data_IF_344586386356
#
_entry.id   IF_344586386356
#
_cell.length_a   1.000
_cell.length_b   1.000
_cell.length_c   1.000
_cell.angle_alpha   90.00
_cell.angle_beta   90.00
_cell.angle_gamma   90.00
#
_symmetry.space_group_name_H-M   'P 1'
#
loop_
_entity.id
_entity.type
_entity.pdbx_description
1 polymer ?
#
# COMPACT_ATOMS: atom_id res chain seq x y z
N UNK A 1 11.65 -10.66 -9.05
CA UNK A 1 10.35 -9.80 -9.55
C UNK A 1 10.40 -9.79 -11.18
N UNK A 2 9.42 -9.35 -12.31
CA UNK A 2 9.56 -9.12 -13.61
C UNK A 2 9.13 -8.05 -13.92
N UNK A 3 9.90 -6.74 -14.61
CA UNK A 3 9.19 -5.28 -14.99
C UNK A 3 7.69 -5.54 -15.67
N UNK A 4 7.23 -4.74 -15.47
CA UNK A 4 5.20 -4.97 -15.81
C UNK A 4 4.76 -4.52 -15.14
N UNK A 5 3.48 -4.57 -15.93
CA UNK A 5 2.03 -3.82 -15.36
C UNK A 5 1.55 -4.68 -13.82
N UNK A 6 1.17 -3.93 -12.76
CA UNK A 6 0.50 -4.77 -11.49
C UNK A 6 -0.10 -3.86 -10.87
N UNK A 7 -1.37 -4.37 -10.45
CA UNK A 7 -2.46 -3.97 -9.16
C UNK A 7 -2.05 -4.68 -7.73
N UNK A 8 -1.52 -3.82 -6.92
CA UNK A 8 -1.78 -4.45 -5.39
C UNK A 8 -3.01 -3.82 -4.71
N UNK A 9 -3.76 -4.15 -4.18
CA UNK A 9 -5.07 -4.30 -3.31
C UNK A 9 -4.71 -4.37 -1.69
N UNK A 10 -5.42 -4.03 -1.09
CA UNK A 10 -5.72 -4.19 0.11
C UNK A 10 -7.47 -3.77 0.69
N UNK A 11 -7.80 -4.53 1.84
CA UNK A 11 -8.89 -3.47 2.51
C UNK A 11 -8.76 -3.11 3.90
N UNK A 12 -9.48 -2.22 3.98
CA UNK A 12 -9.13 -1.18 5.55
C UNK A 12 -10.32 -1.20 6.13
N UNK A 13 -10.79 -1.26 7.06
CA UNK A 13 -11.95 -0.62 8.01
C UNK A 13 -11.71 0.03 9.30
N UNK A 14 -12.79 0.32 9.95
CA UNK A 14 -12.74 0.85 10.86
C UNK A 14 -14.10 0.77 11.65
N UNK A 15 -14.22 0.27 13.33
CA UNK A 15 -15.59 -0.05 13.95
C UNK A 15 -16.57 1.39 13.59
N UNK A 16 -17.70 0.87 13.39
CA UNK A 16 -18.78 1.95 13.67
C UNK A 16 -18.96 2.81 14.77
N UNK A 17 -19.09 4.16 14.60
CA UNK A 17 -19.09 5.06 15.70
C UNK A 17 -17.63 5.52 16.14
N UNK A 18 -16.85 4.94 15.16
CA UNK A 18 -15.32 5.25 15.29
C UNK A 18 -15.25 6.75 14.46
N UNK A 19 -14.48 8.10 15.73
CA UNK A 19 -14.46 9.26 15.23
C UNK A 19 -12.89 9.26 14.96
N UNK A 20 -12.02 8.35 14.50
CA UNK A 20 -11.22 8.57 13.65
C UNK A 20 -10.34 9.32 12.78
N UNK A 21 -9.61 10.09 12.47
CA UNK A 21 -9.31 11.13 11.72
C UNK A 21 -8.08 10.55 10.86
N UNK A 22 -7.53 9.27 11.20
CA UNK A 22 -6.59 8.66 10.53
C UNK A 22 -6.56 8.31 9.28
N UNK A 23 -5.46 8.07 8.71
CA UNK A 23 -5.78 7.47 7.17
C UNK A 23 -5.11 6.31 6.88
N UNK A 24 -5.61 5.71 6.06
CA UNK A 24 -4.39 4.15 5.71
C UNK A 24 -4.39 4.34 4.46
N UNK A 25 -2.70 3.97 3.95
CA UNK A 25 -2.55 3.98 2.90
C UNK A 25 -1.80 2.44 2.31
N UNK A 26 -1.59 2.50 1.13
CA UNK A 26 -0.59 1.38 0.32
C UNK A 26 0.19 1.35 -0.68
N UNK A 27 1.19 1.05 0.13
CA UNK A 27 2.82 1.64 -0.72
C UNK A 27 3.09 0.33 -1.76
N UNK A 28 3.06 0.45 -2.29
CA UNK A 28 4.27 -0.56 -3.43
C UNK A 28 5.69 -0.47 -3.37
N UNK A 29 6.03 -0.45 -2.61
CA UNK A 29 8.22 0.03 -2.41
C UNK A 29 8.89 -1.25 -3.32
N UNK A 30 9.42 -0.28 -4.36
CA UNK A 30 10.51 -0.96 -4.69
C UNK A 30 12.16 -1.07 -4.03
N UNK A 31 12.77 -2.11 -4.23
CA UNK A 31 13.86 -2.75 -3.59
C UNK A 31 14.48 -2.92 -4.30
N UNK A 32 16.31 -2.49 -4.35
CA UNK A 32 17.14 -2.99 -4.82
C UNK A 32 17.90 -4.51 -4.43
N UNK A 33 18.39 -5.14 -5.02
CA UNK A 33 18.95 -6.24 -4.65
C UNK A 33 19.63 -6.22 -2.97
N UNK A 34 20.15 -5.04 -2.26
CA UNK A 34 20.34 -4.89 -1.01
C UNK A 34 19.13 -5.28 -0.22
N UNK A 35 18.20 -4.72 -0.70
CA UNK A 35 16.66 -4.48 0.06
C UNK A 35 16.59 -3.03 0.40
N UNK A 36 16.99 -2.30 0.05
CA UNK A 36 17.19 -0.80 0.24
C UNK A 36 15.91 0.15 -0.69
N UNK A 37 15.46 0.44 0.04
CA UNK A 37 14.11 0.99 -0.66
C UNK A 37 14.77 2.46 -1.64
N UNK A 38 14.03 2.27 -2.36
CA UNK A 38 14.16 3.07 -4.08
C UNK A 38 12.83 3.91 -4.12
N UNK A 39 13.24 5.29 -3.80
CA UNK A 39 12.31 6.50 -3.83
C UNK A 39 11.00 6.40 -5.23
N UNK A 40 10.06 7.22 -5.20
CA UNK A 40 9.41 7.20 -6.72
C UNK A 40 8.26 5.71 -6.71
N UNK A 41 8.23 5.10 -4.80
CA UNK A 41 7.07 4.06 -5.36
C UNK A 41 6.02 4.77 -5.44
N UNK A 42 4.60 4.26 -5.84
CA UNK A 42 3.28 4.33 -5.85
C UNK A 42 3.06 4.05 -4.72
N UNK A 43 1.65 4.47 -4.48
CA UNK A 43 0.89 4.49 -2.98
C UNK A 43 -0.55 5.03 -3.40
N UNK A 44 -1.28 4.68 -2.70
CA UNK A 44 -3.28 5.24 -2.51
C UNK A 44 -3.33 5.21 -1.39
N UNK A 45 -4.06 6.24 -0.57
CA UNK A 45 -4.36 6.46 0.49
C UNK A 45 -5.61 7.02 0.76
N UNK A 46 -6.74 6.50 2.02
CA UNK A 46 -8.18 7.05 1.92
C UNK A 46 -8.21 7.24 3.45
N UNK A 47 -9.00 8.12 3.72
CA UNK A 47 -9.68 8.35 4.59
C UNK A 47 -10.71 6.89 5.09
N UNK A 48 -11.45 6.31 5.84
CA UNK A 48 -12.07 5.35 6.33
C UNK A 48 -13.30 5.80 6.33
N UNK A 49 -14.24 5.27 6.14
CA UNK A 49 -15.64 5.44 6.57
C UNK A 49 -15.93 4.60 7.83
N UNK A 50 -16.40 5.11 8.77
CA UNK A 50 -16.98 3.93 9.94
C UNK A 50 -18.34 2.95 9.66
N UNK A 51 -17.62 2.15 10.08
CA UNK A 51 -18.61 0.70 9.47
C UNK A 51 -18.52 -0.19 8.02
N UNK A 52 -17.44 0.68 7.21
CA UNK A 52 -17.43 0.37 5.77
C UNK A 52 -16.09 -0.26 5.53
N UNK A 53 -16.02 -1.55 4.94
CA UNK A 53 -14.99 -1.81 4.51
C UNK A 53 -14.67 -0.85 2.51
N UNK A 54 -13.27 -0.23 3.38
CA UNK A 54 -12.81 0.52 1.81
C UNK A 54 -11.34 0.02 1.21
N UNK A 55 -11.12 -0.12 0.12
CA UNK A 55 -10.67 -0.44 -1.08
C UNK A 55 -9.58 0.29 -0.79
N UNK A 56 -8.30 -0.33 -1.06
CA UNK A 56 -6.91 0.63 -1.48
C UNK A 56 -6.75 -0.43 -2.65
N UNK A 57 -6.46 0.13 -3.84
CA UNK A 57 -5.97 0.24 -5.08
C UNK A 57 -4.89 0.74 -5.88
N UNK A 58 -4.11 0.23 -5.32
CA UNK A 58 -2.32 1.08 -6.33
C UNK A 58 -2.06 0.56 -7.58
N UNK A 59 -2.42 1.43 -9.03
CA UNK A 59 -1.71 0.55 -9.95
C UNK A 59 -0.18 1.37 -9.83
N UNK A 60 0.53 -0.17 -10.24
CA UNK A 60 1.86 -0.01 -10.13
C UNK A 60 2.18 -0.42 -11.61
N UNK A 61 3.07 0.66 -12.27
CA UNK A 61 4.26 0.04 -13.32
C UNK A 61 5.46 0.19 -12.59
N UNK A 62 6.29 -1.14 -12.79
CA UNK A 62 7.13 -1.74 -11.84
C UNK A 62 8.22 -1.62 -12.97
N UNK A 63 9.50 -0.73 -13.11
CA UNK A 63 10.28 -0.79 -14.06
C UNK A 63 11.29 -1.75 -13.66
N UNK A 64 12.18 -1.82 -14.64
CA UNK A 64 13.16 -2.85 -14.21
C UNK A 64 14.65 -1.69 -13.78
N UNK A 65 14.49 -0.32 -13.22
CA UNK A 65 15.24 0.33 -12.72
C UNK A 65 14.67 1.61 -12.99
N UNK A 66 15.35 2.33 -11.30
CA UNK A 66 14.66 3.81 -11.25
C UNK A 66 15.99 4.82 -11.30
N UNK A 67 16.18 5.26 -12.00
CA UNK A 67 17.06 5.97 -11.82
C UNK A 67 18.60 4.90 -12.39
N UNK A 68 19.92 4.85 -11.91
CA UNK A 68 21.11 3.68 -11.80
C UNK A 68 20.41 2.56 -10.77
N UNK A 69 19.63 2.65 -10.21
CA UNK A 69 18.76 1.23 -9.44
C UNK A 69 18.19 0.12 -9.93
N UNK A 70 18.73 -0.63 -9.78
CA UNK A 70 17.68 -1.85 -10.24
C UNK A 70 16.89 -2.28 -9.35
N UNK A 71 15.56 -2.54 -10.30
CA UNK A 71 14.26 -2.81 -8.96
C UNK A 71 14.58 -4.57 -8.91
N UNK A 72 14.78 -5.73 -7.87
CA UNK A 72 14.67 -6.68 -7.88
C UNK A 72 13.42 -7.27 -7.19
N UNK A 73 13.00 -6.80 -6.05
CA UNK A 73 11.38 -6.72 -5.20
C UNK A 73 10.84 -5.50 -5.13
N UNK A 74 9.62 -5.89 -4.81
CA UNK A 74 8.63 -5.21 -4.19
C UNK A 74 8.44 -5.46 -2.92
N UNK A 75 7.81 -4.19 -1.96
CA UNK A 75 7.57 -4.81 -0.73
C UNK A 75 6.04 -3.57 -0.61
N UNK A 76 4.93 -4.67 -0.26
CA UNK A 76 3.68 -3.98 0.01
C UNK A 76 3.83 -3.25 1.36
N UNK A 77 3.45 -1.98 2.17
CA UNK A 77 3.64 -1.82 3.02
C UNK A 77 2.51 -1.02 3.51
N UNK A 78 0.86 -1.55 4.14
CA UNK A 78 0.03 -1.04 4.72
C UNK A 78 0.58 -0.08 5.76
N UNK A 79 0.28 1.35 5.41
CA UNK A 79 0.49 2.17 6.42
C UNK A 79 -0.48 2.88 7.15
N UNK A 80 -0.37 2.55 8.94
CA UNK A 80 -1.65 3.24 9.24
C UNK A 80 -0.91 4.50 10.12
N UNK A 81 -1.78 5.90 9.73
CA UNK A 81 -1.30 7.01 10.09
C UNK A 81 -2.08 7.95 11.19
N UNK A 82 -1.87 8.81 11.91
CA UNK A 82 -2.99 9.29 12.88
C UNK A 82 -4.08 9.08 13.73
N UNK A 83 -4.13 7.45 13.69
CA UNK A 83 -5.08 6.79 14.83
C UNK A 83 -4.55 7.02 16.03
N UNK A 84 -5.56 7.21 17.06
CA UNK A 84 -5.30 7.53 18.17
C UNK A 84 -5.17 5.98 19.47
N UNK A 85 -4.68 5.87 20.44
CA UNK A 85 -4.47 5.06 21.44
C UNK A 85 -5.77 4.91 21.70
N UNK A 86 -6.12 3.58 21.49
CA UNK A 86 -7.65 3.12 21.79
C UNK A 86 -8.84 2.95 19.94
N UNK A 87 -8.24 3.90 19.34
CA UNK A 87 -8.35 3.83 17.97
C UNK A 87 -8.13 2.36 17.32
N UNK A 88 -8.94 1.51 16.48
CA UNK A 88 -9.09 0.69 15.40
C UNK A 88 -9.27 0.30 14.09
N UNK A 89 -8.35 -0.25 13.68
CA UNK A 89 -8.18 -0.32 12.43
C UNK A 89 -7.93 -1.60 12.14
N UNK A 90 -8.44 -2.47 11.23
CA UNK A 90 -8.36 -3.67 10.43
C UNK A 90 -7.89 -3.50 9.26
N UNK A 91 -6.63 -4.93 8.58
CA UNK A 91 -6.71 -4.83 7.42
C UNK A 91 -6.67 -5.94 6.79
N UNK A 92 -6.79 -6.74 5.79
CA UNK A 92 -7.24 -7.31 5.00
C UNK A 92 -6.93 -7.70 3.64
N UNK A 93 -6.74 -8.86 3.13
CA UNK A 93 -6.77 -9.29 1.22
C UNK A 93 -5.60 -8.31 1.29
N UNK A 94 -4.41 -8.45 1.82
CA UNK A 94 -3.11 -7.67 0.64
C UNK A 94 -2.67 -8.53 -0.68
N UNK A 95 -2.86 -7.80 -1.52
CA UNK A 95 -2.39 -8.63 -2.48
C UNK A 95 -1.32 -7.77 -3.54
N UNK A 96 -0.94 -8.62 -4.67
CA UNK A 96 -0.21 -8.11 -5.28
C UNK A 96 -0.52 -8.88 -6.93
N UNK A 97 -1.11 -8.21 -7.65
CA UNK A 97 -1.77 -8.77 -8.96
C UNK A 97 -1.12 -8.52 -10.46
N UNK A 98 -0.36 -9.44 -11.16
CA UNK A 98 0.19 -9.05 -12.14
C UNK A 98 -1.28 -9.04 -13.27
N UNK A 99 -0.87 -7.75 -14.30
CA UNK A 99 -2.01 -7.47 -15.02
C UNK A 99 -1.68 -7.71 -16.97
N UNK A 100 -0.70 -8.01 -16.67
CA UNK A 100 -0.46 -9.23 -18.64
C UNK A 100 1.10 -9.72 -18.14
#
# INVERSE_FOLDING_TARGET
MTPGRYGAVAFAYTPPGSQTKGTVELAVTFRDAKGQNIPGSPSTMATLKPGEWTVLAVPAQIPAKVGNREVKSVLLVPIVNGFAEGEEVYLDDVALYRLD
#
